data_IF_464139583126
#
_entry.id   IF_464139583126
#
_cell.length_a   1.000
_cell.length_b   1.000
_cell.length_c   1.000
_cell.angle_alpha   90.00
_cell.angle_beta   90.00
_cell.angle_gamma   90.00
#
_symmetry.space_group_name_H-M   'P 1'
#
loop_
_entity.id
_entity.type
_entity.pdbx_description
1 polymer ?
#
# COMPACT_ATOMS: atom_id res chain seq x y z
N UNK A 1 -15.53 -4.43 4.09
CA UNK A 1 -15.71 -6.17 3.27
C UNK A 1 -17.02 -6.34 3.00
N UNK A 2 -17.60 -6.52 2.10
CA UNK A 2 -18.58 -6.80 1.72
C UNK A 2 -18.90 -8.33 2.09
N UNK A 3 -17.84 -9.39 2.06
CA UNK A 3 -17.59 -10.82 1.63
C UNK A 3 -18.07 -10.74 3.57
N UNK A 4 -17.17 -10.23 4.46
CA UNK A 4 -17.69 -9.99 5.96
C UNK A 4 -18.77 -9.82 6.31
N UNK A 5 -19.66 -8.70 5.56
CA UNK A 5 -20.68 -8.57 6.34
C UNK A 5 -21.94 -9.59 5.65
N UNK A 6 -21.87 -9.55 4.13
CA UNK A 6 -22.82 -11.42 3.76
C UNK A 6 -22.41 -12.25 4.07
N UNK A 7 -21.22 -12.87 5.14
CA UNK A 7 -21.14 -13.85 5.92
C UNK A 7 -21.94 -13.79 6.94
N UNK A 8 -21.83 -12.64 8.21
CA UNK A 8 -22.43 -12.24 9.29
C UNK A 8 -23.94 -12.41 9.06
N UNK A 9 -24.46 -11.62 8.02
CA UNK A 9 -25.88 -12.28 7.81
C UNK A 9 -26.76 -13.14 7.91
N UNK A 10 -26.24 -13.73 6.56
CA UNK A 10 -26.27 -15.10 6.36
C UNK A 10 -26.50 -15.73 7.87
N UNK A 11 -25.20 -16.10 7.76
CA UNK A 11 -24.70 -17.17 9.28
C UNK A 11 -25.92 -16.65 10.38
N UNK A 12 -26.73 -15.06 10.67
CA UNK A 12 -26.91 -15.28 11.58
C UNK A 12 -28.40 -15.56 11.64
N UNK A 13 -28.94 -15.58 10.04
CA UNK A 13 -30.44 -16.15 9.89
C UNK A 13 -30.46 -17.38 9.53
N UNK A 14 -29.16 -18.32 9.26
CA UNK A 14 -29.32 -19.52 9.25
C UNK A 14 -29.20 -20.18 10.62
N UNK A 15 -28.86 -19.67 11.63
CA UNK A 15 -28.68 -20.01 12.65
C UNK A 15 -29.96 -20.12 13.65
N UNK A 16 -30.65 -18.94 13.10
CA UNK A 16 -32.46 -18.57 13.52
C UNK A 16 -32.94 -19.49 13.10
N UNK A 17 -33.21 -20.05 11.62
CA UNK A 17 -33.96 -20.99 10.80
C UNK A 17 -33.46 -22.62 11.81
N UNK A 18 -32.49 -22.80 11.84
CA UNK A 18 -32.01 -23.47 12.40
C UNK A 18 -32.99 -24.53 13.92
N UNK A 19 -32.95 -23.03 14.79
CA UNK A 19 -33.17 -22.66 15.85
C UNK A 19 -35.19 -22.67 16.16
N UNK A 20 -35.75 -22.71 14.75
CA UNK A 20 -37.03 -22.25 14.82
C UNK A 20 -37.15 -21.21 15.00
N UNK A 21 -36.29 -20.25 15.10
CA UNK A 21 -36.90 -18.76 15.95
C UNK A 21 -36.76 -17.97 14.75
N UNK A 22 -38.33 -17.24 14.85
CA UNK A 22 -38.55 -16.58 13.41
C UNK A 22 -37.72 -15.07 13.70
N UNK A 23 -37.16 -14.55 13.18
CA UNK A 23 -36.90 -12.98 12.77
C UNK A 23 -37.95 -12.29 12.74
N UNK A 24 -38.26 -11.02 13.31
CA UNK A 24 -38.78 -10.28 13.56
C UNK A 24 -37.76 -9.42 12.57
N UNK A 25 -39.04 -8.30 11.10
CA UNK A 25 -38.65 -7.22 10.54
C UNK A 25 -37.46 -6.03 11.60
N UNK A 26 -37.77 -5.98 12.80
CA UNK A 26 -36.57 -5.02 13.73
C UNK A 26 -35.28 -6.03 13.95
N UNK A 27 -35.25 -7.22 13.99
CA UNK A 27 -34.50 -8.30 13.83
C UNK A 27 -33.07 -8.29 13.07
N UNK A 28 -33.63 -8.60 11.49
CA UNK A 28 -33.30 -8.41 11.00
C UNK A 28 -32.66 -7.13 10.28
N UNK A 29 -33.45 -5.89 10.74
CA UNK A 29 -32.59 -4.59 10.25
C UNK A 29 -31.87 -4.72 11.21
N UNK A 30 -31.45 -4.93 12.11
CA UNK A 30 -30.60 -4.94 13.46
C UNK A 30 -29.24 -6.03 12.97
N UNK A 31 -29.70 -7.07 12.62
CA UNK A 31 -28.68 -8.12 11.77
C UNK A 31 -27.44 -7.21 10.70
N UNK A 32 -28.32 -6.67 10.41
CA UNK A 32 -27.90 -6.08 8.75
C UNK A 32 -27.27 -4.85 9.35
N UNK A 33 -27.75 -4.13 9.80
CA UNK A 33 -26.64 -2.79 10.93
C UNK A 33 -25.56 -3.67 11.13
N UNK A 34 -25.41 -4.17 12.19
CA UNK A 34 -24.61 -4.73 13.13
C UNK A 34 -23.49 -5.51 12.31
N UNK A 35 -23.62 -6.31 11.56
CA UNK A 35 -22.93 -6.71 10.44
C UNK A 35 -22.12 -5.89 9.60
N UNK A 36 -23.00 -4.47 9.31
CA UNK A 36 -22.45 -3.51 8.25
C UNK A 36 -21.05 -2.94 9.22
N UNK A 37 -21.69 -2.77 10.48
CA UNK A 37 -20.56 -2.45 11.23
C UNK A 37 -19.40 -2.88 11.45
N UNK A 38 -20.06 -4.26 11.87
CA UNK A 38 -19.17 -5.51 12.69
C UNK A 38 -17.73 -6.08 10.96
N UNK A 39 -18.26 -5.38 9.53
CA UNK A 39 -17.43 -5.69 8.96
C UNK A 39 -16.13 -4.39 8.64
N UNK A 40 -16.88 -3.27 9.21
CA UNK A 40 -16.07 -1.82 8.98
C UNK A 40 -14.88 -2.12 10.40
N UNK A 41 -15.45 -2.96 11.21
CA UNK A 41 -14.42 -2.70 12.87
C UNK A 41 -13.85 -4.10 12.65
N UNK A 42 -13.91 -4.95 11.44
CA UNK A 42 -13.16 -6.02 11.72
C UNK A 42 -11.84 -6.02 11.15
N UNK A 43 -10.89 -6.11 12.28
CA UNK A 43 -9.57 -5.83 12.22
C UNK A 43 -9.09 -7.31 10.84
N UNK A 44 -7.76 -7.05 10.05
CA UNK A 44 -7.27 -7.95 9.22
C UNK A 44 -6.32 -8.96 10.24
N UNK A 45 -7.55 -9.43 11.13
CA UNK A 45 -6.68 -11.01 11.68
C UNK A 45 -7.94 -12.04 11.53
N UNK A 46 -6.83 -13.57 10.87
CA UNK A 46 -7.53 -14.37 10.44
C UNK A 46 -8.47 -14.75 12.17
N UNK A 47 -9.45 -15.40 11.85
CA UNK A 47 -10.17 -15.93 13.36
C UNK A 47 -11.12 -14.38 13.85
N UNK A 48 -10.79 -13.38 13.18
CA UNK A 48 -12.09 -12.32 13.76
C UNK A 48 -12.81 -12.31 13.35
N UNK A 49 -13.40 -13.58 12.37
CA UNK A 49 -15.17 -13.71 12.24
C UNK A 49 -16.04 -14.40 13.18
N UNK A 50 -15.30 -14.77 14.13
CA UNK A 50 -16.09 -16.01 15.01
C UNK A 50 -16.24 -14.67 15.74
N UNK A 51 -15.35 -14.30 16.58
CA UNK A 51 -15.59 -13.14 17.42
C UNK A 51 -16.83 -11.95 17.00
N UNK A 52 -17.15 -11.50 15.70
CA UNK A 52 -18.14 -10.89 15.43
C UNK A 52 -19.04 -10.92 15.12
N UNK A 53 -19.30 -12.68 14.54
CA UNK A 53 -20.17 -13.37 14.36
C UNK A 53 -20.82 -13.56 16.03
N UNK A 54 -19.94 -13.81 17.27
CA UNK A 54 -20.76 -14.11 18.31
C UNK A 54 -21.34 -12.62 19.25
N UNK A 55 -21.13 -11.70 18.25
CA UNK A 55 -21.40 -10.55 19.07
C UNK A 55 -22.76 -10.31 18.08
N UNK A 56 -22.94 -10.76 16.93
CA UNK A 56 -24.22 -10.50 16.05
C UNK A 56 -24.75 -11.43 16.88
N UNK A 57 -24.96 -12.36 17.20
CA UNK A 57 -25.87 -13.74 17.90
C UNK A 57 -26.03 -13.00 19.43
N UNK A 58 -25.78 -12.25 20.16
CA UNK A 58 -26.07 -11.61 21.30
C UNK A 58 -26.52 -10.53 21.50
N UNK A 59 -26.61 -9.79 19.95
CA UNK A 59 -27.69 -8.81 19.71
C UNK A 59 -28.39 -9.38 19.55
N UNK A 60 -29.12 -10.25 18.98
CA UNK A 60 -30.32 -10.41 18.75
C UNK A 60 -30.85 -11.63 19.15
N UNK A 61 -30.38 -11.74 20.12
CA UNK A 61 -30.78 -12.92 21.41
C UNK A 61 -30.52 -14.40 20.92
N UNK A 62 -30.30 -14.63 20.38
CA UNK A 62 -29.80 -16.34 19.62
C UNK A 62 -28.61 -16.98 20.57
N UNK A 63 -29.07 -18.08 20.68
CA UNK A 63 -27.99 -18.86 21.46
C UNK A 63 -26.46 -19.16 20.42
N UNK A 64 -25.67 -18.92 21.21
CA UNK A 64 -24.19 -18.71 21.08
C UNK A 64 -23.58 -20.32 20.96
N UNK A 65 -24.20 -21.29 21.15
CA UNK A 65 -23.14 -22.54 21.00
C UNK A 65 -23.86 -23.59 19.64
N UNK A 66 -24.61 -22.95 19.04
CA UNK A 66 -24.25 -22.91 17.24
C UNK A 66 -23.00 -22.71 16.63
N UNK A 67 -22.32 -21.79 17.31
CA UNK A 67 -21.42 -21.14 16.27
C UNK A 67 -20.68 -22.33 15.97
N UNK A 68 -20.25 -23.63 16.75
CA UNK A 68 -19.53 -24.61 16.37
C UNK A 68 -19.59 -25.30 15.47
N UNK A 69 -21.14 -25.09 14.48
CA UNK A 69 -21.09 -25.55 13.07
C UNK A 69 -20.81 -24.70 12.12
N UNK A 70 -21.02 -23.05 12.60
CA UNK A 70 -19.99 -22.18 11.47
C UNK A 70 -18.15 -22.24 11.50
N UNK A 71 -17.76 -22.94 12.78
CA UNK A 71 -16.54 -23.15 13.08
C UNK A 71 -16.38 -24.34 11.63
N UNK A 72 -17.01 -24.97 11.99
CA UNK A 72 -16.92 -26.76 10.82
C UNK A 72 -16.89 -26.20 9.25
N UNK A 73 -17.35 -25.25 8.94
CA UNK A 73 -17.30 -24.73 7.49
C UNK A 73 -16.25 -23.40 7.27
N UNK A 74 -15.98 -22.73 8.31
CA UNK A 74 -15.34 -21.74 8.25
C UNK A 74 -13.76 -21.48 7.38
N UNK A 75 -13.08 -22.64 7.52
CA UNK A 75 -11.93 -22.70 6.67
C UNK A 75 -12.50 -22.19 5.19
N UNK A 76 -13.70 -22.88 4.59
CA UNK A 76 -14.49 -22.87 3.12
C UNK A 76 -14.82 -21.37 2.92
N UNK A 77 -15.30 -20.78 3.77
CA UNK A 77 -16.38 -19.80 4.07
C UNK A 77 -15.20 -18.65 4.12
N UNK A 78 -14.26 -18.34 4.66
CA UNK A 78 -13.50 -17.22 5.01
C UNK A 78 -12.61 -17.06 3.53
N UNK A 79 -12.34 -18.60 2.55
CA UNK A 79 -11.36 -18.18 1.37
C UNK A 79 -12.49 -17.47 0.43
N UNK A 80 -13.77 -17.43 0.60
CA UNK A 80 -14.53 -17.16 -0.59
C UNK A 80 -14.81 -15.35 -0.26
N UNK A 81 -14.89 -15.41 1.26
CA UNK A 81 -15.26 -13.89 1.71
C UNK A 81 -14.17 -13.39 1.54
N UNK A 82 -12.75 -13.31 1.43
CA UNK A 82 -11.67 -13.07 0.81
C UNK A 82 -11.20 -12.75 -0.87
N UNK A 83 -11.99 -13.98 -1.57
CA UNK A 83 -12.00 -13.66 -2.57
C UNK A 83 -13.05 -12.81 -3.35
N UNK A 84 -14.06 -12.36 -2.59
CA UNK A 84 -15.27 -11.91 -2.80
C UNK A 84 -14.77 -9.88 -2.78
N UNK A 85 -14.61 -9.89 -1.08
CA UNK A 85 -13.62 -8.89 -0.80
C UNK A 85 -12.43 -8.08 -2.38
N UNK A 86 -11.65 -9.07 -2.75
CA UNK A 86 -10.76 -8.90 -3.70
C UNK A 86 -11.36 -8.25 -5.15
N UNK A 87 -12.09 -9.43 -5.23
CA UNK A 87 -12.96 -8.86 -6.04
C UNK A 87 -13.84 -7.54 -6.89
N UNK A 88 -14.80 -7.10 -5.21
CA UNK A 88 -15.23 -6.15 -5.16
C UNK A 88 -14.40 -4.82 -5.15
N UNK A 89 -12.94 -4.62 -4.19
CA UNK A 89 -12.09 -3.79 -4.06
C UNK A 89 -11.43 -3.04 -5.93
N UNK A 90 -11.28 -4.25 -6.96
CA UNK A 90 -11.24 -4.24 -8.30
C UNK A 90 -12.13 -4.06 -8.87
N UNK A 91 -12.98 -3.99 -8.82
CA UNK A 91 -14.13 -2.84 -9.73
C UNK A 91 -14.56 -2.26 -8.58
N UNK A 92 -14.03 -1.59 -7.77
CA UNK A 92 -14.04 -0.66 -6.96
C UNK A 92 -13.42 0.75 -7.53
N UNK A 93 -11.70 -0.07 -7.89
CA UNK A 93 -10.79 0.47 -8.77
C UNK A 93 -11.32 0.98 -10.14
N UNK A 94 -12.21 0.38 -10.76
CA UNK A 94 -12.37 0.32 -12.03
C UNK A 94 -13.30 1.28 -12.34
N UNK A 95 -14.87 1.44 -11.47
CA UNK A 95 -15.47 2.40 -11.24
C UNK A 95 -14.83 3.77 -10.49
N UNK A 96 -14.26 3.95 -9.63
CA UNK A 96 -13.62 4.89 -9.13
C UNK A 96 -12.78 5.70 -10.55
N UNK A 97 -11.63 4.74 -11.15
CA UNK A 97 -10.94 5.41 -12.55
C UNK A 97 -12.04 5.77 -13.36
N UNK A 98 -12.81 5.18 -14.08
CA UNK A 98 -14.10 5.58 -14.69
C UNK A 98 -14.60 7.10 -14.55
N UNK A 99 -14.55 7.16 -13.41
CA UNK A 99 -15.38 8.31 -12.42
C UNK A 99 -14.36 9.34 -12.70
N UNK A 100 -13.69 9.35 -11.81
CA UNK A 100 -12.34 10.29 -11.73
C UNK A 100 -11.25 10.56 -12.83
N UNK A 101 -11.82 10.01 -14.16
CA UNK A 101 -10.46 10.05 -15.38
C UNK A 101 -10.36 11.51 -15.73
N UNK A 102 -11.33 12.52 -15.37
CA UNK A 102 -10.95 13.91 -15.60
C UNK A 102 -9.70 14.45 -14.97
N UNK A 103 -9.85 14.57 -13.70
CA UNK A 103 -8.86 14.16 -12.41
C UNK A 103 -7.93 13.68 -12.87
N UNK A 104 -7.67 12.44 -13.24
CA UNK A 104 -6.45 11.75 -13.28
C UNK A 104 -5.88 12.30 -14.29
N UNK A 105 -6.48 12.69 -15.76
CA UNK A 105 -5.56 13.99 -16.83
C UNK A 105 -4.86 15.02 -16.49
N UNK A 106 -5.66 15.63 -15.41
CA UNK A 106 -5.31 16.92 -14.56
C UNK A 106 -4.13 16.62 -14.07
N UNK A 107 -3.97 15.36 -13.37
CA UNK A 107 -2.55 15.06 -12.17
C UNK A 107 -1.41 14.62 -13.00
N UNK A 108 -1.95 13.84 -14.41
CA UNK A 108 -0.55 13.39 -15.16
C UNK A 108 0.01 14.87 -16.15
N UNK A 109 -0.96 15.79 -16.59
CA UNK A 109 -0.09 16.90 -17.23
C UNK A 109 0.71 17.25 -15.90
N UNK A 110 0.02 17.85 -14.53
CA UNK A 110 0.75 18.36 -13.70
C UNK A 110 2.09 17.76 -13.27
N UNK A 111 1.98 16.19 -13.36
CA UNK A 111 3.45 15.50 -12.99
C UNK A 111 4.34 15.75 -14.48
N UNK A 112 3.90 15.80 -15.58
CA UNK A 112 4.64 15.67 -17.00
C UNK A 112 5.14 16.81 -16.45
N UNK A 113 5.00 18.55 -16.58
CA UNK A 113 5.38 19.46 -16.07
C UNK A 113 6.35 19.69 -15.07
N UNK A 114 6.41 18.77 -13.70
CA UNK A 114 7.23 18.42 -12.95
C UNK A 114 8.13 17.93 -13.25
N UNK A 115 8.25 16.78 -14.08
CA UNK A 115 9.43 15.79 -14.67
C UNK A 115 10.17 16.79 -15.40
N UNK A 116 9.47 17.67 -16.28
CA UNK A 116 10.61 18.19 -17.06
C UNK A 116 11.19 19.37 -16.23
N UNK A 117 10.41 20.10 -15.29
CA UNK A 117 11.34 20.99 -14.78
C UNK A 117 12.26 20.90 -13.90
N UNK A 118 12.09 19.55 -13.31
CA UNK A 118 13.41 18.60 -12.19
C UNK A 118 14.37 18.50 -13.28
N UNK A 119 13.83 17.89 -14.74
CA UNK A 119 15.13 17.46 -15.92
C UNK A 119 15.58 18.13 -16.20
N UNK A 120 15.41 19.86 -16.27
CA UNK A 120 15.96 20.65 -16.59
C UNK A 120 16.84 21.63 -15.28
N UNK A 121 16.37 21.40 -14.09
CA UNK A 121 16.90 21.69 -13.07
C UNK A 121 18.16 20.68 -12.90
N UNK A 122 18.41 19.64 -13.72
CA UNK A 122 19.14 18.63 -13.07
C UNK A 122 20.36 18.80 -14.40
N UNK A 123 19.69 18.91 -15.53
CA UNK A 123 20.35 19.75 -16.68
C UNK A 123 21.55 20.84 -16.37
N UNK A 124 20.82 21.59 -16.16
CA UNK A 124 21.32 23.26 -15.68
C UNK A 124 22.59 23.17 -14.70
N UNK A 125 22.23 21.83 -14.09
CA UNK A 125 23.08 21.99 -12.45
C UNK A 125 24.08 21.12 -12.67
N UNK A 126 24.12 19.67 -14.30
CA UNK A 126 25.13 19.21 -14.51
C UNK A 126 26.02 20.09 -15.89
N UNK A 127 25.60 20.78 -16.20
CA UNK A 127 26.54 21.74 -17.18
C UNK A 127 26.87 23.11 -16.24
N UNK A 128 26.14 23.40 -15.50
CA UNK A 128 27.47 24.30 -14.56
C UNK A 128 28.38 23.25 -14.09
N UNK A 129 28.47 22.35 -13.58
CA UNK A 129 28.91 21.46 -12.81
C UNK A 129 30.46 21.27 -13.77
N UNK A 130 29.92 20.78 -14.89
CA UNK A 130 31.25 20.75 -15.81
C UNK A 130 31.40 21.95 -16.49
N UNK A 131 31.24 23.04 -16.96
CA UNK A 131 31.67 24.70 -16.84
C UNK A 131 32.58 24.68 -15.53
N UNK A 132 32.36 24.23 -14.80
CA UNK A 132 33.46 24.70 -13.14
C UNK A 132 34.37 23.59 -13.46
N UNK A 133 34.63 22.68 -13.64
CA UNK A 133 35.32 21.21 -13.81
C UNK A 133 36.02 22.13 -15.17
N UNK A 134 36.14 22.21 -15.83
CA UNK A 134 36.71 22.81 -17.34
C UNK A 134 37.41 24.04 -16.89
N UNK A 135 36.60 25.13 -16.30
CA UNK A 135 37.57 26.03 -15.37
C UNK A 135 38.80 26.19 -14.80
N UNK A 136 38.75 24.81 -13.48
CA UNK A 136 39.16 24.29 -12.21
C UNK A 136 40.51 23.65 -13.31
N UNK A 137 40.15 22.73 -14.46
CA UNK A 137 41.35 22.14 -15.28
C UNK A 137 41.84 23.01 -15.85
N UNK A 138 41.17 24.18 -16.66
CA UNK A 138 42.16 25.18 -17.63
C UNK A 138 42.77 25.89 -16.94
N UNK A 139 42.43 26.20 -15.67
CA UNK A 139 43.50 27.25 -14.41
C UNK A 139 44.76 26.36 -14.07
N UNK A 140 44.70 24.82 -13.94
CA UNK A 140 45.79 23.72 -13.69
C UNK A 140 47.05 23.80 -14.61
N UNK A 141 46.20 23.95 -16.19
CA UNK A 141 47.12 23.93 -17.39
C UNK A 141 47.45 25.36 -17.38
N UNK A 142 46.87 25.90 -17.47
CA UNK A 142 47.40 27.57 -17.39
C UNK A 142 48.45 27.87 -16.46
N UNK A 143 48.68 27.47 -15.14
CA UNK A 143 49.50 27.55 -14.35
C UNK A 143 50.55 26.77 -14.66
N UNK A 144 50.35 25.79 -15.33
CA UNK A 144 51.60 24.86 -15.82
C UNK A 144 52.12 25.35 -16.96
N UNK A 145 51.78 26.11 -18.07
CA UNK A 145 52.22 26.85 -19.02
C UNK A 145 53.05 28.54 -18.61
N UNK A 146 52.62 28.83 -17.65
CA UNK A 146 53.70 29.54 -16.89
C UNK A 146 54.95 29.40 -16.16
N UNK A 147 55.19 28.42 -16.15
CA UNK A 147 56.33 28.11 -15.09
C UNK A 147 57.66 27.78 -16.27
N UNK A 148 58.17 29.00 -16.16
CA UNK A 148 59.57 28.58 -16.68
C UNK A 148 60.28 27.94 -15.74
N UNK A 149 60.51 26.08 -17.03
CA UNK A 149 61.58 25.17 -16.76
C UNK A 149 63.01 25.80 -16.60
N UNK A 150 63.45 25.68 -15.61
CA UNK A 150 65.01 25.83 -15.22
C UNK A 150 65.17 24.89 -13.95
N UNK A 151 66.23 23.78 -14.04
CA UNK A 151 67.13 22.88 -13.49
C UNK A 151 67.04 22.72 -12.06
N UNK A 152 66.84 21.86 -11.23
CA UNK A 152 67.94 21.23 -11.02
C UNK A 152 67.52 20.31 -9.44
N UNK A 153 67.15 18.26 -10.56
CA UNK A 153 67.59 17.38 -9.76
C UNK A 153 67.87 17.11 -7.81
N UNK A 154 67.46 16.44 -7.76
CA UNK A 154 68.06 15.05 -6.87
C UNK A 154 66.55 14.35 -6.60
N UNK A 155 66.58 12.47 -6.15
CA UNK A 155 66.28 11.75 -6.24
C UNK A 155 65.22 11.22 -5.01
N UNK A 156 63.95 10.23 -5.54
CA UNK A 156 62.85 9.78 -4.97
C UNK A 156 63.24 8.30 -4.92
N UNK A 157 63.23 7.77 -3.90
CA UNK A 157 63.74 6.68 -3.59
C UNK A 157 62.36 5.61 -3.29
N UNK A 158 62.55 4.58 -3.80
CA UNK A 158 60.85 3.46 -3.97
C UNK A 158 61.22 2.57 -2.43
N UNK A 159 59.54 2.67 -2.16
CA UNK A 159 59.53 1.70 -1.04
C UNK A 159 58.01 2.26 -0.06
N UNK A 160 57.18 1.43 0.28
CA UNK A 160 56.48 -0.11 -0.45
C UNK A 160 55.17 0.30 -0.10
N UNK A 161 54.24 -1.08 -1.71
CA UNK A 161 52.68 -0.80 -1.00
C UNK A 161 52.78 -1.54 -0.55
N UNK A 162 51.88 -1.90 0.93
CA UNK A 162 50.74 -3.07 1.41
C UNK A 162 50.45 -1.97 2.52
N UNK A 163 49.09 -2.46 2.65
CA UNK A 163 48.61 -2.81 3.82
C UNK A 163 47.26 -1.40 4.01
N UNK A 164 45.85 -1.22 4.11
CA UNK A 164 45.02 -1.46 4.72
C UNK A 164 43.61 -1.61 4.20
N UNK A 165 42.57 -2.52 4.63
CA UNK A 165 42.03 -2.97 5.11
C UNK A 165 40.34 -2.48 4.02
#
# INVERSE_FOLDING_TARGET
MDGTALYEAVAAIFIAQMNGVVLDGGQIVTVSLTATLASVGAASIPSAGLVTMLLILTAVGLPTQDISLLVAVDWLLDRMRTSVNVVGDSFGAGIVYHLSKAELESLDKQHAQQELEMTKTQSIYDDMKNHRENNSNQCIYAAHNSVVVDDCKVPFTFMDIETCI
#
